data_IF_778450434767
#
_entry.id   IF_778450434767
#
_cell.length_a   1.000
_cell.length_b   1.000
_cell.length_c   1.000
_cell.angle_alpha   90.00
_cell.angle_beta   90.00
_cell.angle_gamma   90.00
#
_symmetry.space_group_name_H-M   'P 1'
#
loop_
_entity.id
_entity.type
_entity.pdbx_description
1 polymer ?
#
# COMPACT_ATOMS: atom_id res chain seq x y z
N UNK A 1 -9.13 -13.06 33.51
CA UNK A 1 -8.94 -11.89 33.06
C UNK A 1 -8.97 -12.38 31.97
N UNK A 2 -10.02 -11.90 30.77
CA UNK A 2 -10.22 -12.15 29.98
C UNK A 2 -9.83 -11.39 28.68
N UNK A 3 -8.89 -11.63 27.37
CA UNK A 3 -8.41 -10.63 26.52
C UNK A 3 -9.90 -9.99 25.68
N UNK A 4 -9.94 -8.58 25.30
CA UNK A 4 -10.85 -7.94 24.41
C UNK A 4 -10.94 -8.73 23.13
N UNK A 5 -12.10 -9.27 22.67
CA UNK A 5 -12.37 -9.65 21.82
C UNK A 5 -12.24 -8.28 20.48
N UNK A 6 -11.67 -8.19 19.03
CA UNK A 6 -11.25 -7.40 18.11
C UNK A 6 -12.19 -8.11 17.05
N UNK A 7 -13.07 -6.88 16.79
CA UNK A 7 -13.99 -6.89 15.42
C UNK A 7 -13.75 -6.78 14.27
N UNK A 8 -12.70 -5.46 14.45
CA UNK A 8 -12.23 -5.49 13.03
C UNK A 8 -10.75 -4.77 13.17
N UNK A 9 -9.97 -5.29 12.33
CA UNK A 9 -8.27 -4.89 11.88
C UNK A 9 -8.37 -3.91 11.02
N UNK A 10 -7.84 -3.01 10.86
CA UNK A 10 -7.32 -2.04 9.57
C UNK A 10 -6.10 -1.07 10.03
N UNK A 11 -5.29 -0.90 8.80
CA UNK A 11 -4.10 -0.18 8.66
C UNK A 11 -4.87 1.31 8.09
N UNK A 12 -4.08 2.24 8.33
CA UNK A 12 -4.95 4.12 7.87
C UNK A 12 -3.82 4.41 7.60
N UNK A 13 -4.19 4.93 6.60
CA UNK A 13 -3.11 5.83 5.48
C UNK A 13 -3.76 7.15 5.46
N UNK A 14 -2.70 8.11 5.92
CA UNK A 14 -3.24 9.31 5.80
C UNK A 14 -2.95 9.59 4.36
N UNK A 15 -3.92 10.77 3.43
CA UNK A 15 -3.61 11.28 2.16
C UNK A 15 -4.20 12.57 1.94
N UNK A 16 -3.69 13.44 0.66
CA UNK A 16 -3.66 15.17 0.63
C UNK A 16 -5.22 15.10 -0.55
N UNK A 17 -5.02 14.08 -1.01
CA UNK A 17 -6.26 13.99 -2.26
C UNK A 17 -7.07 13.00 -2.50
N UNK A 18 -7.87 11.95 -2.10
CA UNK A 18 -8.61 11.13 -1.20
C UNK A 18 -9.17 10.29 -3.03
N UNK A 19 -9.20 11.59 -4.18
CA UNK A 19 -9.94 10.93 -4.79
C UNK A 19 -8.76 10.54 -5.89
N UNK A 20 -7.48 10.93 -6.00
CA UNK A 20 -6.29 11.04 -6.39
C UNK A 20 -6.27 9.36 -5.70
N UNK A 21 -5.64 9.33 -4.47
CA UNK A 21 -5.42 8.03 -3.68
C UNK A 21 -6.00 6.81 -4.31
N UNK A 22 -7.32 6.74 -3.69
CA UNK A 22 -8.40 5.60 -4.37
C UNK A 22 -8.33 5.46 -5.69
N UNK A 23 -8.00 6.36 -6.83
CA UNK A 23 -7.29 5.51 -8.24
C UNK A 23 -6.30 5.05 -8.12
N UNK A 24 -5.08 5.52 -7.46
CA UNK A 24 -4.12 4.96 -7.43
C UNK A 24 -4.14 3.52 -6.68
N UNK A 25 -4.11 3.53 -6.32
CA UNK A 25 -4.94 2.00 -5.63
C UNK A 25 -5.55 0.67 -6.09
N UNK A 26 -6.15 1.48 -6.66
CA UNK A 26 -7.54 0.94 -7.73
C UNK A 26 -7.24 0.42 -9.08
N UNK A 27 -5.93 1.20 -9.70
CA UNK A 27 -4.93 1.03 -11.08
C UNK A 27 -4.27 0.47 -10.87
N UNK A 28 -3.16 0.53 -9.82
CA UNK A 28 -2.20 -0.19 -9.17
C UNK A 28 -2.02 -1.66 -8.72
N UNK A 29 -3.00 -2.03 -7.96
CA UNK A 29 -3.33 -3.17 -7.71
C UNK A 29 -4.52 -3.84 -7.77
N UNK A 30 -4.91 -4.99 -7.32
CA UNK A 30 -5.97 -5.84 -7.41
C UNK A 30 -6.23 -5.53 -5.48
N UNK A 31 -7.21 -4.17 -5.94
CA UNK A 31 -8.35 -4.48 -4.53
C UNK A 31 -9.48 -4.19 -4.87
N UNK A 32 -10.24 -4.29 -3.99
CA UNK A 32 -11.50 -4.22 -3.75
C UNK A 32 -12.28 -3.65 -2.66
N UNK A 33 -12.96 -2.15 -3.28
CA UNK A 33 -13.43 -1.02 -2.79
C UNK A 33 -14.43 -1.50 -1.78
N UNK A 34 -14.48 -0.95 -0.51
CA UNK A 34 -15.55 -1.56 0.34
C UNK A 34 -16.37 -0.15 0.65
N UNK A 35 -15.80 0.92 1.11
CA UNK A 35 -15.61 2.15 1.23
C UNK A 35 -15.01 3.37 0.11
N UNK A 36 -16.09 3.92 -0.41
CA UNK A 36 -15.28 5.73 -1.09
C UNK A 36 -16.07 6.76 -0.69
N UNK A 37 -15.62 7.42 -0.08
CA UNK A 37 -16.23 8.84 0.38
C UNK A 37 -14.86 9.51 0.30
N UNK A 38 -15.17 10.88 0.36
CA UNK A 38 -14.30 12.31 0.75
C UNK A 38 -13.65 12.22 1.71
N UNK A 39 -14.43 11.64 2.93
CA UNK A 39 -13.98 11.30 4.74
C UNK A 39 -13.90 10.37 5.22
N UNK A 40 -13.49 9.26 4.21
CA UNK A 40 -13.22 7.99 4.66
C UNK A 40 -13.21 6.84 3.84
N UNK A 41 -12.33 6.48 3.10
CA UNK A 41 -12.42 5.01 2.30
C UNK A 41 -11.51 3.76 2.76
N UNK A 42 -12.33 3.04 2.06
CA UNK A 42 -11.46 1.58 2.97
C UNK A 42 -11.57 0.81 1.53
N UNK A 43 -10.14 -0.33 1.15
CA UNK A 43 -10.57 -1.29 0.12
C UNK A 43 -9.74 -2.07 1.02
N UNK A 44 -9.69 -3.53 0.48
CA UNK A 44 -9.47 -4.80 0.58
C UNK A 44 -8.56 -5.49 0.12
N UNK A 45 -7.36 -6.22 0.35
CA UNK A 45 -6.21 -6.62 -0.36
C UNK A 45 -5.98 -7.60 0.30
N UNK A 46 -5.51 -9.00 -0.52
CA UNK A 46 -6.02 -10.10 0.20
C UNK A 46 -5.85 -10.56 1.36
N UNK A 47 -6.99 -10.14 1.83
CA UNK A 47 -7.52 -10.25 3.32
C UNK A 47 -7.16 -9.20 4.12
N UNK A 48 -6.46 -8.04 3.50
CA UNK A 48 -6.23 -6.98 4.52
C UNK A 48 -6.96 -6.00 4.29
N UNK A 49 -7.43 -5.00 5.29
CA UNK A 49 -8.15 -3.96 4.86
C UNK A 49 -7.47 -2.39 5.56
N UNK A 50 -7.30 -1.85 4.29
CA UNK A 50 -7.05 -0.61 4.35
C UNK A 50 -7.37 0.86 4.53
N UNK A 51 -7.30 1.47 5.31
CA UNK A 51 -8.41 2.77 5.37
C UNK A 51 -7.60 4.19 4.83
N UNK A 52 -8.11 4.87 4.33
CA UNK A 52 -7.82 6.36 3.94
C UNK A 52 -8.32 7.03 4.34
N UNK A 53 -7.80 8.06 4.96
CA UNK A 53 -8.07 9.41 5.93
C UNK A 53 -7.83 10.46 5.29
N UNK A 54 -8.67 11.31 4.96
CA UNK A 54 -8.03 13.23 4.39
C UNK A 54 -7.21 13.77 5.53
N UNK A 55 -6.35 14.55 5.29
CA UNK A 55 -5.69 15.77 6.00
C UNK A 55 -3.89 15.51 6.31
N UNK A 56 -3.87 14.67 5.31
CA UNK A 56 -2.48 13.97 4.87
C UNK A 56 -1.36 15.43 4.63
N UNK A 57 -0.32 15.31 4.28
CA UNK A 57 1.10 16.36 4.44
C UNK A 57 1.11 16.10 2.62
N UNK A 58 1.03 15.01 2.28
CA UNK A 58 1.85 14.41 0.69
C UNK A 58 3.39 14.21 1.21
N UNK A 59 4.21 14.67 2.04
CA UNK A 59 5.16 14.49 2.71
C UNK A 59 5.82 12.65 2.75
N UNK A 60 6.73 12.70 2.36
CA UNK A 60 7.26 10.82 2.26
C UNK A 60 7.05 9.93 3.95
N UNK A 61 5.90 9.35 4.55
CA UNK A 61 5.91 8.67 5.31
C UNK A 61 5.64 7.09 5.62
N UNK A 62 6.65 6.67 6.77
CA UNK A 62 6.85 5.26 6.95
C UNK A 62 5.55 4.92 7.38
N UNK A 63 4.96 3.88 6.81
CA UNK A 63 3.73 2.92 7.11
C UNK A 63 3.80 1.36 7.93
N UNK A 64 5.07 1.14 7.72
CA UNK A 64 4.94 -0.38 7.32
C UNK A 64 4.43 -1.36 6.74
N UNK A 65 3.39 -0.85 5.84
CA UNK A 65 2.67 -1.84 4.82
C UNK A 65 3.68 -2.46 3.91
N UNK A 66 3.42 -3.50 3.57
CA UNK A 66 4.02 -4.48 2.75
C UNK A 66 2.85 -4.98 1.98
N UNK A 67 3.68 -5.40 0.76
CA UNK A 67 2.65 -6.05 -0.42
C UNK A 67 3.51 -7.36 -0.82
N UNK A 68 3.06 -8.13 -0.83
CA UNK A 68 3.98 -9.34 -1.83
C UNK A 68 3.18 -9.48 -3.30
N UNK A 69 3.81 -9.46 -3.79
CA UNK A 69 3.27 -9.69 -5.34
C UNK A 69 4.20 -11.00 -6.13
N UNK A 70 3.92 -11.65 -7.25
CA UNK A 70 4.35 -12.24 -7.78
C UNK A 70 5.54 -12.14 -8.58
N UNK A 71 5.26 -10.94 -9.11
CA UNK A 71 5.87 -10.54 -10.44
C UNK A 71 6.51 -8.56 -10.04
N UNK A 72 8.17 -8.33 -9.27
CA UNK A 72 8.12 -7.69 -8.71
C UNK A 72 8.12 -6.16 -9.65
N UNK A 73 8.46 -6.49 -11.06
CA UNK A 73 9.05 -5.61 -12.14
C UNK A 73 8.05 -5.22 -12.88
N UNK A 74 6.94 -6.15 -12.61
CA UNK A 74 5.59 -5.61 -13.19
C UNK A 74 4.80 -4.69 -12.16
N UNK A 75 5.04 -5.08 -11.12
CA UNK A 75 4.37 -4.25 -10.37
C UNK A 75 4.38 -2.75 -10.11
N UNK A 76 6.42 -2.90 -10.01
CA UNK A 76 6.59 -1.64 -9.68
C UNK A 76 6.59 -0.43 -10.95
N UNK A 77 6.89 -1.15 -12.49
CA UNK A 77 5.88 -0.34 -13.78
C UNK A 77 4.63 -0.17 -13.71
N UNK A 78 3.82 -0.70 -12.78
CA UNK A 78 2.00 -0.55 -12.77
C UNK A 78 2.37 0.87 -11.48
N UNK A 79 2.94 0.53 -11.14
CA UNK A 79 2.81 1.75 -9.97
C UNK A 79 3.38 3.47 -10.29
N UNK A 80 5.14 3.32 -11.24
CA UNK A 80 4.97 4.13 -11.93
C UNK A 80 4.22 4.77 -12.73
N UNK A 81 3.65 4.30 -13.48
CA UNK A 81 2.14 4.57 -14.94
C UNK A 81 1.21 5.11 -13.77
N UNK A 82 0.94 4.90 -12.84
CA UNK A 82 -0.23 5.62 -11.90
C UNK A 82 -0.12 6.36 -11.29
N UNK A 83 1.11 6.66 -10.88
CA UNK A 83 1.75 7.94 -10.21
C UNK A 83 2.57 8.16 -9.47
N UNK A 84 2.56 6.89 -8.53
CA UNK A 84 3.65 6.64 -7.35
C UNK A 84 4.65 6.40 -8.31
N UNK A 85 5.87 6.39 -6.97
CA UNK A 85 7.55 6.11 -7.31
C UNK A 85 8.12 5.69 -6.64
N UNK A 86 8.98 4.94 -7.33
CA UNK A 86 10.15 3.63 -6.63
C UNK A 86 10.84 4.94 -6.17
N UNK A 87 10.79 4.61 -4.24
CA UNK A 87 11.54 5.39 -3.48
C UNK A 87 12.94 4.37 -3.49
N UNK A 88 13.41 3.36 -3.76
CA UNK A 88 14.37 2.05 -2.96
C UNK A 88 14.22 1.40 -4.09
N UNK A 89 15.02 0.86 -5.24
CA UNK A 89 15.09 -0.05 -6.06
C UNK A 89 14.89 -1.50 -5.60
N UNK A 90 14.87 -2.23 -6.05
CA UNK A 90 14.55 -3.67 -6.04
C UNK A 90 16.20 -4.43 -5.93
N UNK A 91 16.13 -5.33 -4.40
CA UNK A 91 17.37 -5.75 -3.90
C UNK A 91 17.47 -7.49 -3.46
N UNK A 92 18.13 -7.99 -3.44
CA UNK A 92 17.97 -9.01 -2.98
C UNK A 92 18.33 -9.38 -1.59
N UNK A 93 17.40 -9.93 -0.59
CA UNK A 93 17.52 -10.14 0.65
C UNK A 93 17.59 -11.80 0.60
N UNK A 94 18.81 -12.10 0.74
CA UNK A 94 19.05 -13.36 0.57
C UNK A 94 18.54 -14.44 1.78
N UNK A 95 18.91 -13.89 2.77
CA UNK A 95 18.26 -14.74 4.40
C UNK A 95 16.84 -14.80 4.42
N UNK A 96 15.95 -13.45 3.59
CA UNK A 96 14.49 -13.80 3.44
C UNK A 96 14.04 -14.47 2.64
N UNK A 97 14.79 -14.42 1.77
CA UNK A 97 14.30 -15.40 0.23
C UNK A 97 13.16 -14.42 -0.57
N UNK A 98 14.03 -13.35 -0.05
CA UNK A 98 13.36 -11.93 -1.08
C UNK A 98 13.24 -11.25 -2.28
N UNK A 99 13.22 -10.53 -2.69
CA UNK A 99 13.56 -9.78 -3.45
C UNK A 99 12.34 -8.26 -3.23
N UNK A 100 13.52 -7.08 -2.76
CA UNK A 100 12.64 -6.18 -2.14
C UNK A 100 12.67 -4.63 -2.78
N UNK A 101 11.71 -4.13 -3.02
CA UNK A 101 11.34 -2.26 -3.59
C UNK A 101 10.54 -1.97 -2.32
N UNK A 102 11.07 -0.32 -2.20
CA UNK A 102 9.99 0.54 -1.64
C UNK A 102 9.30 1.50 -2.54
N UNK A 103 8.26 1.91 -2.41
CA UNK A 103 7.63 2.60 -3.22
C UNK A 103 6.88 3.84 -2.53
N UNK A 104 6.63 4.91 -2.92
CA UNK A 104 6.12 6.10 -2.30
C UNK A 104 4.32 6.17 -3.04
N UNK A 105 3.25 5.83 -2.40
CA UNK A 105 2.10 6.48 -2.78
C UNK A 105 2.06 7.63 -3.54
N UNK A 106 0.65 7.96 -4.39
CA UNK A 106 0.83 9.32 -4.83
C UNK A 106 0.58 10.34 -3.48
N UNK A 107 0.09 10.27 -2.41
CA UNK A 107 -0.11 10.69 -0.76
C UNK A 107 1.41 10.65 -0.54
N UNK A 108 2.50 10.36 -0.53
CA UNK A 108 3.90 10.10 0.29
C UNK A 108 3.93 9.10 0.96
N UNK A 109 2.98 8.15 1.09
CA UNK A 109 2.55 6.88 2.23
C UNK A 109 4.20 5.84 1.20
N UNK A 110 5.19 5.31 1.55
CA UNK A 110 5.99 4.58 2.17
C UNK A 110 5.36 3.13 2.07
N UNK A 111 5.50 1.92 0.80
CA UNK A 111 5.10 0.82 1.07
C UNK A 111 6.02 0.08 0.59
N UNK A 112 6.47 -0.81 1.58
CA UNK A 112 7.29 -2.21 0.58
C UNK A 112 6.60 -2.87 0.02
N UNK A 113 7.46 -3.72 -1.10
CA UNK A 113 6.93 -4.10 -2.22
C UNK A 113 8.04 -5.53 -2.51
N UNK A 114 7.49 -6.89 -2.42
CA UNK A 114 8.53 -8.13 -2.17
C UNK A 114 8.18 -9.12 -3.05
N UNK A 115 8.86 -9.91 -3.56
CA UNK A 115 8.97 -11.37 -4.29
C UNK A 115 9.38 -11.98 -3.42
N UNK A 116 8.92 -13.34 -3.53
CA UNK A 116 10.13 -14.61 -3.09
C UNK A 116 10.58 -14.27 -4.13
N UNK A 117 11.99 -15.34 -3.88
CA UNK A 117 12.87 -15.85 -4.52
C UNK A 117 13.19 -17.28 -3.99
N UNK A 118 12.97 -18.26 -5.30
CA UNK A 118 12.81 -19.58 -5.14
C UNK A 118 14.25 -19.93 -5.55
#
# INVERSE_FOLDING_TARGET
>A
MTATPVDKTYVMLMVADMARAMRFYTEAFAVTVAINSPYWSEFVVAGATIALHPGGSGNETHTGLGFEVKDLDAALQRVTETGGRITSPPRDRQQERIRVAEIADTEGNLITVAELIN
#
